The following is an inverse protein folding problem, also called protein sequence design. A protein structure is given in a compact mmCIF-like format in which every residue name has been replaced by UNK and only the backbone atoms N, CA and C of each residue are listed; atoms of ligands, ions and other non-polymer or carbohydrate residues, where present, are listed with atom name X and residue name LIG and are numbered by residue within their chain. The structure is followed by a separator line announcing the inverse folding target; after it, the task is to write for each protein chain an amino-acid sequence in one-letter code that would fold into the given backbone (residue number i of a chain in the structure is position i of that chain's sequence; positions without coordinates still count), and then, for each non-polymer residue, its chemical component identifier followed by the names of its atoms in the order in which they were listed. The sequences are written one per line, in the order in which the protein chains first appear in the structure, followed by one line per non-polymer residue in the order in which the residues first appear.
data_IF_668432911865
#
_entry.id   IF_668432911865
#
_cell.length_a   1.000
_cell.length_b   1.000
_cell.length_c   1.000
_cell.angle_alpha   90.00
_cell.angle_beta   90.00
_cell.angle_gamma   90.00
#
_symmetry.space_group_name_H-M   'P 1'
#
loop_
_entity.id
_entity.type
_entity.pdbx_description
1 polymer ?
#
# COMPACT_ATOMS: atom_id res chain seq x y z
N UNK A 1 6.08 2.48 9.81
CA UNK A 1 4.50 2.59 10.36
C UNK A 1 4.69 0.58 9.77
N UNK A 2 4.05 -0.06 10.34
CA UNK A 2 3.74 -1.22 9.34
C UNK A 2 1.98 -1.70 8.62
N UNK A 3 1.97 -2.06 7.62
CA UNK A 3 0.78 -2.10 6.81
C UNK A 3 0.81 -3.95 6.30
N UNK A 4 -0.51 -4.39 6.71
CA UNK A 4 -0.64 -5.74 6.13
C UNK A 4 -0.91 -5.35 4.64
N UNK A 5 -0.24 -6.56 4.24
CA UNK A 5 -0.26 -7.11 2.73
C UNK A 5 -0.91 -8.45 2.35
N UNK A 6 -1.62 -8.65 1.49
CA UNK A 6 -2.08 -9.58 0.95
C UNK A 6 -1.50 -10.29 -0.07
N UNK A 7 -0.85 -11.46 -0.14
CA UNK A 7 -0.09 -11.91 -1.57
C UNK A 7 -0.48 -13.09 -2.07
N UNK A 8 -0.51 -13.21 -3.38
CA UNK A 8 -1.48 -13.63 -4.52
C UNK A 8 0.18 -14.80 -4.89
N UNK A 9 0.66 -15.72 -4.63
CA UNK A 9 1.65 -16.56 -6.07
C UNK A 9 0.31 -16.90 -7.23
N UNK A 10 1.41 -17.02 -8.34
CA UNK A 10 0.98 -17.66 -9.43
C UNK A 10 2.24 -18.17 -10.09
N UNK A 11 1.64 -18.80 -11.23
CA UNK A 11 2.93 -19.26 -12.34
C UNK A 11 3.83 -18.09 -13.00
N UNK A 12 3.27 -17.33 -12.82
CA UNK A 12 4.13 -15.96 -13.48
C UNK A 12 4.39 -14.89 -12.60
N UNK A 13 5.01 -15.47 -10.91
CA UNK A 13 5.50 -14.55 -9.72
C UNK A 13 4.49 -14.08 -8.80
N UNK A 14 4.67 -13.26 -8.22
CA UNK A 14 3.81 -12.78 -7.30
C UNK A 14 3.62 -11.67 -7.66
N UNK A 15 1.89 -11.62 -7.38
CA UNK A 15 1.50 -9.80 -6.59
C UNK A 15 0.98 -9.81 -5.75
N UNK A 16 0.66 -8.64 -5.30
CA UNK A 16 0.88 -7.93 -3.80
C UNK A 16 -0.18 -7.07 -3.88
N UNK A 17 -0.99 -6.91 -2.54
CA UNK A 17 -1.41 -5.29 -2.56
C UNK A 17 -1.78 -5.20 -1.07
N UNK A 18 -2.09 -3.87 -0.73
CA UNK A 18 -2.30 -3.68 0.56
C UNK A 18 -3.42 -2.81 0.93
N UNK A 19 -4.30 -3.75 1.34
CA UNK A 19 -6.10 -3.67 1.71
C UNK A 19 -6.08 -2.06 2.32
N UNK A 20 -5.57 -1.57 3.74
CA UNK A 20 -5.43 -0.07 3.78
C UNK A 20 -5.30 0.73 2.95
N UNK A 21 -4.64 0.62 2.23
CA UNK A 21 -4.41 1.72 1.01
C UNK A 21 -4.85 1.46 -0.93
N UNK A 22 -6.30 1.72 -0.56
CA UNK A 22 -6.94 1.89 -1.80
C UNK A 22 -6.35 1.94 -3.06
N UNK A 23 -6.44 0.27 -4.28
CA UNK A 23 -5.36 0.88 -5.23
C UNK A 23 -4.01 0.75 -5.26
N UNK A 24 -3.27 0.16 -4.17
CA UNK A 24 -1.93 -0.05 -3.74
C UNK A 24 -1.42 -1.40 -3.86
N UNK A 25 -1.42 -1.84 -4.92
CA UNK A 25 -0.94 -3.05 -5.91
C UNK A 25 0.42 -3.06 -6.47
N UNK A 26 1.54 -4.14 -6.45
CA UNK A 26 2.37 -4.39 -6.92
C UNK A 26 2.31 -5.98 -7.37
N UNK A 27 4.11 -5.62 -8.34
CA UNK A 27 4.36 -7.40 -8.45
C UNK A 27 5.47 -7.28 -8.38
N UNK A 28 5.87 -9.23 -8.99
CA UNK A 28 7.52 -9.22 -8.80
C UNK A 28 7.49 -10.66 -9.15
N UNK A 29 8.68 -11.25 -10.10
CA UNK A 29 9.34 -12.75 -10.17
C UNK A 29 9.22 -13.29 -8.85
N UNK A 30 9.87 -12.67 -7.59
CA UNK A 30 9.76 -13.46 -6.41
C UNK A 30 9.47 -12.80 -5.51
N UNK A 31 9.12 -13.66 -4.42
CA UNK A 31 8.37 -12.70 -3.12
C UNK A 31 8.93 -11.71 -2.46
N UNK A 32 10.14 -11.38 -2.73
CA UNK A 32 11.28 -10.73 -1.89
C UNK A 32 10.95 -9.64 -3.01
N UNK A 33 10.92 -9.69 -4.51
CA UNK A 33 10.97 -7.81 -5.48
C UNK A 33 9.41 -7.93 -5.43
N UNK A 34 8.25 -8.82 -4.91
CA UNK A 34 6.85 -7.66 -4.75
C UNK A 34 6.92 -7.34 -3.74
N UNK A 35 7.90 -7.98 -2.45
CA UNK A 35 7.71 -6.93 -1.19
C UNK A 35 8.68 -5.80 -1.31
N UNK A 36 9.42 -5.52 -2.22
CA UNK A 36 10.38 -4.46 -2.08
C UNK A 36 9.99 -3.19 -2.99
N UNK A 37 8.68 -3.67 -4.05
CA UNK A 37 8.13 -2.94 -4.94
C UNK A 37 7.08 -2.62 -4.74
N UNK A 38 6.58 -3.27 -3.21
CA UNK A 38 5.69 -2.58 -2.48
C UNK A 38 5.44 -1.49 -1.92
N UNK A 39 6.58 -1.67 -0.83
CA UNK A 39 7.19 -0.76 0.31
C UNK A 39 7.39 0.52 -0.65
N UNK A 40 7.48 0.65 -2.08
CA UNK A 40 7.94 1.65 -2.69
C UNK A 40 6.30 2.25 -3.02
N UNK A 41 5.44 1.61 -3.53
CA UNK A 41 4.22 1.77 -3.76
C UNK A 41 3.35 2.38 -2.97
N UNK A 42 4.00 1.98 -1.37
CA UNK A 42 3.05 2.28 -0.48
C UNK A 42 4.19 3.57 0.35
N UNK A 43 5.16 3.84 0.07
CA UNK A 43 5.95 5.03 0.41
C UNK A 43 5.34 6.17 -0.78
N UNK A 44 5.13 6.07 -1.81
CA UNK A 44 4.55 6.94 -2.78
C UNK A 44 3.19 7.64 -2.42
N UNK A 45 2.19 6.73 -1.82
CA UNK A 45 0.95 6.85 -1.82
C UNK A 45 1.05 7.66 -0.68
N UNK A 46 1.68 7.72 0.51
CA UNK A 46 1.95 8.08 1.92
C UNK A 46 2.90 9.22 1.43
N UNK A 47 3.38 9.48 0.38
CA UNK A 47 3.82 10.96 0.12
C UNK A 47 2.88 12.08 -0.38
N UNK A 48 1.58 11.18 -1.07
CA UNK A 48 0.69 11.55 -1.77
C UNK A 48 -0.48 11.95 -0.79
N UNK A 49 -0.87 11.36 0.26
CA UNK A 49 -1.95 12.02 1.42
C UNK A 49 -0.85 12.79 1.86
N UNK A 50 0.03 12.87 2.39
CA UNK A 50 0.77 13.94 2.91
C UNK A 50 0.97 15.22 2.16
N UNK A 51 0.99 15.37 0.90
CA UNK A 51 1.07 16.70 -0.27
C UNK A 51 -0.69 16.93 -0.28
N UNK A 52 -1.64 15.83 0.03
CA UNK A 52 -3.05 16.27 -0.17
C UNK A 52 -3.84 17.22 0.79
N UNK A 53 -2.77 16.62 2.13
CA UNK A 53 -3.57 17.14 3.62
C UNK A 53 -2.75 18.39 4.11
N UNK A 54 -1.53 18.83 3.29
CA UNK A 54 -0.15 19.47 3.81
C UNK A 54 -1.46 20.85 3.98
N UNK A 55 -1.49 21.54 4.80
CA UNK A 55 -2.15 23.03 5.20
C UNK A 55 -3.81 22.73 5.17
N UNK A 56 -4.09 21.36 5.05
CA UNK A 56 -5.67 21.15 5.38
C UNK A 56 -5.91 21.00 6.89
N UNK A 57 -7.03 21.67 7.04
CA UNK A 57 -7.44 21.27 8.76
C UNK A 57 -8.29 19.70 8.68
N UNK A 58 -7.45 19.00 9.07
CA UNK A 58 -7.66 17.23 8.75
C UNK A 58 -8.21 16.90 10.03
N UNK A 59 -9.86 15.80 10.25
CA UNK A 59 -10.12 15.44 11.97
C UNK A 59 -10.26 13.64 11.11
N UNK A 60 -10.16 13.19 12.25
CA UNK A 60 -10.04 11.96 12.38
C UNK A 60 -12.01 11.39 12.75
N UNK A 61 -12.60 10.27 11.79
CA UNK A 61 -14.19 10.09 12.11
C UNK A 61 -13.83 8.50 12.57
N UNK A 62 -14.56 8.55 13.47
CA UNK A 62 -14.66 6.88 13.80
C UNK A 62 -16.05 6.36 13.23
N UNK A 63 -15.79 4.99 13.25
CA UNK A 63 -16.93 4.35 12.38
C UNK A 63 -17.26 2.73 13.41
N UNK A 64 -18.31 2.46 13.78
CA UNK A 64 -18.20 1.16 13.93
C UNK A 64 -18.89 -0.23 13.28
N UNK A 65 -18.34 -0.74 13.35
CA UNK A 65 -18.08 -2.00 11.85
C UNK A 65 -18.91 -3.39 13.04
#
# INVERSE_FOLDING_TARGET
MKYTVVIYKSPRGYHVNCPALSGCVSQGDSLTEALENIKDAIRTYIHMIKKETRNKTTTEVQVAV
#
